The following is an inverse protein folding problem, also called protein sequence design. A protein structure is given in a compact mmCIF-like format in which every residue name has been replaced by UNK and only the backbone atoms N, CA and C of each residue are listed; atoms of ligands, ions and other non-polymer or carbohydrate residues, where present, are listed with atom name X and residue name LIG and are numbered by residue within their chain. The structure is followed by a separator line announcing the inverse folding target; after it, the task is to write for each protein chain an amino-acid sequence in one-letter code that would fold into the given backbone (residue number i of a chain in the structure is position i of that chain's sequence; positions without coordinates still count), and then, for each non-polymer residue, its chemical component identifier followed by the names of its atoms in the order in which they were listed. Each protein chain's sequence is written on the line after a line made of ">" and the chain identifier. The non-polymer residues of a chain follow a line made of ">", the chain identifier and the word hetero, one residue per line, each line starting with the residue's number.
data_IF_433103754661
#
_entry.id   IF_433103754661
#
_cell.length_a   1.000
_cell.length_b   1.000
_cell.length_c   1.000
_cell.angle_alpha   90.00
_cell.angle_beta   90.00
_cell.angle_gamma   90.00
#
_symmetry.space_group_name_H-M   'P 1'
#
loop_
_entity.id
_entity.type
_entity.pdbx_description
1 polymer ?
#
# COMPACT_ATOMS: atom_id res chain seq x y z
N UNK A 1 35.57 29.66 -28.70
CA UNK A 1 34.78 28.19 -28.80
C UNK A 1 34.17 28.48 -27.98
N UNK A 2 33.01 28.64 -27.92
CA UNK A 2 31.65 28.50 -26.89
C UNK A 2 31.27 27.26 -26.83
N UNK A 3 31.75 26.60 -25.90
CA UNK A 3 30.82 25.14 -25.46
C UNK A 3 29.92 25.42 -24.84
N UNK A 4 28.77 25.49 -26.52
CA UNK A 4 27.20 24.75 -25.83
C UNK A 4 26.84 23.61 -24.87
N UNK A 5 27.18 23.67 -23.68
CA UNK A 5 26.34 22.82 -22.52
C UNK A 5 24.47 23.23 -23.14
N UNK A 6 24.72 22.00 -23.82
CA UNK A 6 23.22 21.48 -24.63
C UNK A 6 22.58 19.87 -23.37
N UNK A 7 22.18 21.31 -22.20
CA UNK A 7 21.13 21.13 -21.68
C UNK A 7 20.26 20.44 -21.92
N UNK A 8 19.77 19.51 -22.71
CA UNK A 8 18.72 18.64 -22.61
C UNK A 8 17.86 18.59 -21.16
N UNK A 9 16.62 19.47 -21.26
CA UNK A 9 15.91 19.60 -19.80
C UNK A 9 15.00 18.24 -20.17
N UNK A 10 15.51 17.47 -19.89
CA UNK A 10 14.29 16.24 -19.27
C UNK A 10 12.90 16.88 -19.56
N UNK A 11 12.26 16.69 -20.02
CA UNK A 11 11.03 17.01 -19.90
C UNK A 11 10.31 16.30 -18.94
N UNK A 12 9.91 16.88 -17.83
CA UNK A 12 9.29 15.97 -16.90
C UNK A 12 7.64 15.25 -17.27
N UNK A 13 7.21 13.71 -17.05
CA UNK A 13 6.27 13.44 -17.61
C UNK A 13 5.17 14.02 -17.24
N UNK A 14 4.42 15.15 -17.18
CA UNK A 14 3.60 15.83 -16.51
C UNK A 14 2.44 14.94 -15.90
N UNK A 15 2.11 14.21 -16.70
CA UNK A 15 1.08 13.07 -16.26
C UNK A 15 1.20 12.19 -15.15
N UNK A 16 2.11 11.56 -14.91
CA UNK A 16 2.67 10.72 -13.89
C UNK A 16 2.83 11.78 -12.88
N UNK A 17 3.55 12.78 -13.05
CA UNK A 17 3.16 14.25 -11.52
C UNK A 17 2.29 14.54 -11.15
N UNK A 18 1.05 14.19 -12.37
CA UNK A 18 -0.17 14.80 -11.75
C UNK A 18 -1.11 13.44 -10.93
N UNK A 19 -0.62 12.39 -11.56
CA UNK A 19 -1.40 10.97 -10.91
C UNK A 19 -0.54 10.88 -9.84
N UNK A 20 0.56 11.08 -9.38
CA UNK A 20 1.57 10.98 -8.15
C UNK A 20 0.74 11.56 -7.11
N UNK A 21 0.92 12.90 -7.58
CA UNK A 21 0.00 14.15 -6.40
C UNK A 21 -1.50 13.40 -5.90
N UNK A 22 -2.17 13.30 -7.42
CA UNK A 22 -3.60 12.67 -6.84
C UNK A 22 -3.76 11.65 -5.85
N UNK A 23 -2.57 10.39 -6.24
CA UNK A 23 -2.62 9.38 -5.43
C UNK A 23 -1.94 9.72 -3.93
N UNK A 24 -1.08 10.87 -3.46
CA UNK A 24 -0.73 11.28 -2.42
C UNK A 24 -1.67 11.38 -1.84
N UNK A 25 -2.54 12.64 -2.57
CA UNK A 25 -4.16 13.20 -2.11
C UNK A 25 -4.92 12.19 -1.41
N UNK A 26 -5.14 11.08 -2.36
CA UNK A 26 -6.62 10.43 -2.28
C UNK A 26 -5.96 9.49 -0.95
N UNK A 27 -4.33 8.87 -0.54
CA UNK A 27 -4.17 8.43 0.48
C UNK A 27 -4.08 9.04 1.88
N UNK A 28 -4.26 10.34 2.06
CA UNK A 28 -4.40 11.48 2.91
C UNK A 28 -6.13 11.77 3.01
N UNK A 29 -6.37 12.05 1.92
CA UNK A 29 -8.21 12.08 2.60
C UNK A 29 -8.70 10.86 2.77
N UNK A 30 -8.20 9.76 2.69
CA UNK A 30 -8.57 8.60 2.97
C UNK A 30 -8.66 8.31 5.09
N UNK A 31 -7.64 9.20 5.06
CA UNK A 31 -7.45 9.12 6.89
C UNK A 31 -8.36 10.36 7.34
N UNK A 32 -9.23 11.00 6.26
CA UNK A 32 -10.43 11.86 6.83
C UNK A 32 -11.47 11.09 7.68
N UNK A 33 -11.66 9.29 6.92
CA UNK A 33 -13.25 8.90 7.33
C UNK A 33 -12.72 8.58 9.13
N UNK A 34 -11.30 8.18 9.33
CA UNK A 34 -11.45 8.16 10.83
C UNK A 34 -11.94 8.84 11.59
N UNK A 35 -11.69 10.73 11.29
CA UNK A 35 -12.23 11.42 11.66
C UNK A 35 -13.77 11.57 11.86
N UNK A 36 -14.29 11.51 10.79
CA UNK A 36 -16.00 11.55 10.31
C UNK A 36 -16.67 11.10 10.57
N UNK A 37 -16.16 9.52 11.44
CA UNK A 37 -17.06 8.31 11.89
C UNK A 37 -18.25 8.36 12.15
N UNK A 38 -18.56 9.47 13.26
CA UNK A 38 -19.81 8.92 13.96
C UNK A 38 -21.19 10.07 12.85
N UNK A 39 -20.88 11.05 11.54
CA UNK A 39 -21.24 11.34 11.06
C UNK A 39 -21.39 10.91 9.82
N UNK A 40 -21.23 9.79 9.29
CA UNK A 40 -21.20 8.78 8.32
C UNK A 40 -22.34 7.55 8.53
N UNK A 41 -23.90 7.70 8.08
CA UNK A 41 -24.47 5.90 8.07
C UNK A 41 -23.52 4.96 8.28
N UNK A 42 -23.64 3.58 8.80
CA UNK A 42 -22.75 2.32 9.33
C UNK A 42 -22.39 2.00 7.99
N UNK A 43 -23.67 2.04 7.34
CA UNK A 43 -23.35 1.33 5.65
C UNK A 43 -22.45 1.94 4.59
N UNK A 44 -23.24 3.16 4.45
CA UNK A 44 -22.32 4.27 3.83
C UNK A 44 -20.70 4.29 4.00
N UNK A 45 -20.33 4.14 5.70
CA UNK A 45 -18.84 4.24 6.00
C UNK A 45 -17.86 3.28 5.29
N UNK A 46 -18.57 1.30 5.80
CA UNK A 46 -18.30 0.45 5.29
C UNK A 46 -17.65 0.62 3.77
N UNK A 47 -18.51 1.23 2.83
CA UNK A 47 -18.82 0.89 1.37
C UNK A 47 -17.23 2.25 1.44
N UNK A 48 -17.41 3.47 1.89
CA UNK A 48 -16.82 4.26 1.38
C UNK A 48 -15.45 3.86 2.12
N UNK A 49 -14.92 3.16 2.98
CA UNK A 49 -13.48 2.75 3.28
C UNK A 49 -12.79 1.33 2.78
N UNK A 50 -13.99 0.58 2.11
CA UNK A 50 -13.51 -0.60 1.48
C UNK A 50 -13.11 -0.27 0.13
N UNK A 51 -14.17 0.77 -0.48
CA UNK A 51 -13.84 1.19 -2.34
C UNK A 51 -12.98 2.39 -2.61
N UNK A 52 -12.91 3.27 -1.51
CA UNK A 52 -11.86 4.58 -1.90
C UNK A 52 -11.15 4.40 -2.44
N UNK A 53 -10.08 3.99 -2.37
CA UNK A 53 -8.77 3.82 -2.86
C UNK A 53 -8.76 2.74 -3.91
N UNK A 54 -9.57 1.97 -3.90
CA UNK A 54 -10.12 0.44 -5.15
C UNK A 54 -10.50 1.55 -5.88
N UNK A 55 -11.57 2.44 -6.54
CA UNK A 55 -12.07 3.24 -7.06
C UNK A 55 -11.31 4.38 -7.88
N UNK A 56 -10.79 4.90 -6.08
CA UNK A 56 -9.90 6.11 -7.04
C UNK A 56 -8.93 6.16 -7.91
N UNK A 57 -7.82 4.86 -7.14
CA UNK A 57 -6.82 4.78 -7.38
C UNK A 57 -6.72 4.24 -9.00
N UNK A 58 -8.04 3.30 -8.97
CA UNK A 58 -8.17 2.82 -10.52
C UNK A 58 -8.39 3.80 -11.49
N UNK A 59 -9.43 4.51 -11.15
CA UNK A 59 -9.76 5.76 -12.21
C UNK A 59 -8.31 6.98 -12.47
N UNK A 60 -7.30 6.85 -11.60
CA UNK A 60 -6.20 7.76 -11.54
C UNK A 60 -5.35 6.85 -12.54
N UNK A 61 -4.61 5.48 -11.61
CA UNK A 61 -4.09 4.97 -13.15
C UNK A 61 -4.54 4.42 -14.30
N UNK A 62 -5.84 4.10 -14.44
CA UNK A 62 -6.32 4.20 -15.81
C UNK A 62 -5.91 5.55 -16.74
N UNK A 63 -6.51 6.44 -16.14
CA UNK A 63 -6.41 7.92 -17.00
C UNK A 63 -4.90 8.44 -17.61
N UNK A 64 -4.01 8.76 -16.03
CA UNK A 64 -3.11 8.97 -16.04
C UNK A 64 -1.57 8.19 -16.49
N UNK A 65 -1.89 6.89 -16.19
CA UNK A 65 -0.86 5.87 -16.24
C UNK A 65 -0.63 4.90 -16.92
N UNK A 66 -2.39 4.97 -17.65
CA UNK A 66 -2.50 4.45 -19.14
C UNK A 66 -2.18 2.74 -18.89
N UNK A 67 -1.90 2.10 -20.29
CA UNK A 67 -1.64 0.46 -20.21
C UNK A 67 -1.08 -0.12 -19.13
N UNK A 68 0.47 0.36 -18.44
CA UNK A 68 0.84 -0.02 -17.46
C UNK A 68 -0.09 -0.53 -16.36
N UNK A 69 -1.03 0.22 -15.69
CA UNK A 69 -1.20 0.13 -14.28
C UNK A 69 -2.75 -0.90 -14.88
N UNK A 70 -3.30 -1.16 -16.31
CA UNK A 70 -4.01 -2.10 -16.75
C UNK A 70 -3.37 -3.65 -16.58
N UNK A 71 -2.35 -3.57 -17.36
CA UNK A 71 -1.38 -4.97 -17.54
C UNK A 71 -1.14 -5.84 -16.54
N UNK A 72 -1.07 -5.15 -15.00
CA UNK A 72 -0.59 -5.63 -13.98
C UNK A 72 -1.91 -6.84 -13.46
N UNK A 73 -3.07 -6.37 -14.20
CA UNK A 73 -4.57 -7.15 -13.83
C UNK A 73 -4.53 -8.27 -14.76
N UNK A 74 -3.54 -8.37 -15.80
CA UNK A 74 -3.88 -9.40 -16.86
C UNK A 74 -2.55 -10.55 -16.03
N UNK A 75 -1.95 -10.69 -15.47
CA UNK A 75 -0.68 -11.21 -14.75
C UNK A 75 -0.95 -12.19 -14.40
N UNK A 76 -0.94 -13.84 -13.86
CA UNK A 76 -0.93 -14.19 -12.19
C UNK A 76 0.66 -15.32 -12.91
N UNK A 77 0.89 -15.11 -11.78
CA UNK A 77 2.57 -15.73 -12.02
C UNK A 77 2.34 -16.80 -9.88
N UNK A 78 2.46 -17.85 -10.28
CA UNK A 78 2.19 -18.79 -9.18
C UNK A 78 3.70 -19.17 -8.56
N UNK A 79 4.33 -19.28 -9.78
CA UNK A 79 5.96 -19.46 -8.75
C UNK A 79 6.11 -18.25 -8.13
N UNK A 80 6.07 -16.60 -8.19
CA UNK A 80 6.37 -15.71 -7.64
C UNK A 80 5.35 -15.85 -6.01
N UNK A 81 3.89 -16.18 -6.43
CA UNK A 81 2.84 -16.59 -5.40
C UNK A 81 3.50 -17.72 -4.30
N UNK A 82 4.37 -18.41 -4.87
CA UNK A 82 4.93 -20.28 -3.36
C UNK A 82 5.85 -19.26 -2.77
N UNK A 83 6.99 -18.47 -3.19
CA UNK A 83 7.98 -17.51 -2.65
C UNK A 83 7.57 -16.32 -2.36
N UNK A 84 6.28 -15.81 -2.50
CA UNK A 84 6.25 -14.20 -2.30
C UNK A 84 5.62 -14.34 -0.92
N UNK A 85 4.62 -15.38 -0.62
CA UNK A 85 3.36 -15.36 0.64
C UNK A 85 4.52 -15.75 1.54
N UNK A 86 5.60 -16.67 1.42
CA UNK A 86 6.28 -17.12 2.76
C UNK A 86 7.54 -15.91 3.20
N UNK A 87 7.47 -15.01 1.81
CA UNK A 87 8.56 -14.08 2.20
C UNK A 87 7.90 -12.77 2.97
N UNK A 88 6.25 -12.80 2.83
CA UNK A 88 5.92 -11.52 3.73
C UNK A 88 5.46 -11.84 5.09
N UNK A 89 5.08 -13.01 5.62
CA UNK A 89 5.08 -13.74 6.39
C UNK A 89 6.50 -13.62 7.29
N UNK A 90 7.62 -14.42 7.03
CA UNK A 90 8.52 -13.95 7.52
C UNK A 90 9.16 -12.31 7.77
N UNK A 91 9.04 -11.87 6.60
CA UNK A 91 9.68 -10.08 7.21
C UNK A 91 8.62 -9.62 8.29
N UNK A 92 7.08 -9.82 8.08
CA UNK A 92 6.42 -9.19 8.82
C UNK A 92 6.49 -9.46 10.23
N UNK A 93 7.07 -10.80 10.52
CA UNK A 93 6.99 -11.77 11.55
C UNK A 93 8.39 -11.23 12.11
N UNK A 94 9.38 -11.07 11.82
CA UNK A 94 10.57 -10.85 12.24
C UNK A 94 10.58 -9.25 12.54
N UNK A 95 10.04 -8.07 11.65
CA UNK A 95 9.97 -6.96 12.04
C UNK A 95 9.15 -6.37 13.31
N UNK A 96 8.01 -7.21 13.48
CA UNK A 96 7.16 -7.31 14.49
C UNK A 96 8.61 -7.77 15.92
N UNK A 97 9.27 -8.61 15.90
CA UNK A 97 9.76 -9.40 16.89
C UNK A 97 11.24 -8.57 17.28
N UNK A 98 11.83 -7.62 16.00
CA UNK A 98 12.91 -6.69 16.03
C UNK A 98 12.03 -5.46 16.87
N UNK A 99 11.25 -5.40 16.44
CA UNK A 99 10.49 -3.86 17.22
C UNK A 99 10.19 -4.16 18.70
N UNK A 100 9.76 -5.19 18.69
CA UNK A 100 9.69 -5.87 20.58
C UNK A 100 10.72 -5.97 21.56
N UNK A 101 11.44 -6.61 20.71
CA UNK A 101 13.14 -6.61 21.28
C UNK A 101 13.61 -5.18 21.62
N UNK A 102 13.53 -4.08 21.00
CA UNK A 102 13.84 -2.85 21.24
C UNK A 102 12.90 -2.01 21.98
N UNK A 103 11.69 -1.85 21.85
CA UNK A 103 10.93 -1.05 21.91
C UNK A 103 9.58 -1.25 22.65
N UNK A 104 9.88 -2.35 23.61
CA UNK A 104 8.46 -2.77 24.18
C UNK A 104 7.62 -1.62 25.29
N UNK A 105 6.24 -1.57 25.24
CA UNK A 105 5.46 -2.19 24.80
C UNK A 105 4.65 -1.64 23.56
N UNK A 106 4.43 -2.21 22.53
CA UNK A 106 4.10 -1.77 21.11
C UNK A 106 2.55 -1.42 21.42
N UNK A 107 2.26 -0.45 20.54
CA UNK A 107 0.45 0.20 20.50
C UNK A 107 0.01 -1.26 20.01
N UNK A 108 -1.02 -1.35 20.57
CA UNK A 108 -2.48 -1.97 19.48
C UNK A 108 -2.55 -1.45 18.51
N UNK A 109 -2.84 -2.10 17.73
CA UNK A 109 -3.49 -1.55 16.40
C UNK A 109 -5.18 -1.44 16.82
N UNK A 110 -5.45 -0.08 15.87
CA UNK A 110 -6.78 0.17 16.42
C UNK A 110 -7.63 -0.50 15.88
N UNK A 111 -7.61 -1.52 14.71
CA UNK A 111 -8.19 -2.48 13.46
C UNK A 111 -8.79 -3.37 15.25
N UNK A 112 -7.65 -3.75 15.96
CA UNK A 112 -7.76 -4.45 16.49
C UNK A 112 -9.22 -4.76 17.81
N UNK A 113 -9.61 -4.06 17.49
CA UNK A 113 -10.95 -3.35 18.08
C UNK A 113 -12.18 -3.69 17.79
N UNK A 114 -12.45 -3.68 16.41
CA UNK A 114 -13.51 -3.36 15.61
C UNK A 114 -13.74 -4.54 14.66
N UNK A 115 -12.58 -5.13 14.46
CA UNK A 115 -11.94 -6.40 13.79
C UNK A 115 -13.43 -7.79 13.80
N UNK A 116 -13.80 -7.70 12.51
CA UNK A 116 -15.05 -8.92 12.35
C UNK A 116 -14.73 -10.24 11.47
N UNK A 117 -15.61 -11.28 11.40
CA UNK A 117 -15.40 -12.22 10.52
C UNK A 117 -16.15 -11.40 9.03
N UNK A 118 -17.26 -10.53 9.47
CA UNK A 118 -17.90 -9.94 8.38
C UNK A 118 -16.69 -9.30 7.97
N UNK A 119 -16.22 -7.86 8.55
CA UNK A 119 -15.06 -7.66 7.78
C UNK A 119 -14.20 -7.81 7.11
N UNK A 120 -13.25 -9.30 7.30
CA UNK A 120 -12.53 -9.74 6.92
C UNK A 120 -13.15 -10.65 5.79
N UNK A 121 -14.61 -10.57 5.51
CA UNK A 121 -14.89 -11.30 3.93
C UNK A 121 -15.43 -10.39 2.98
N UNK A 122 -15.89 -9.27 4.05
CA UNK A 122 -16.74 -8.28 2.67
C UNK A 122 -16.27 -6.74 2.68
N UNK A 123 -15.11 -6.09 3.54
CA UNK A 123 -14.01 -5.06 3.85
C UNK A 123 -12.83 -5.08 3.05
N UNK A 124 -11.92 -6.26 4.18
CA UNK A 124 -11.12 -6.03 3.61
C UNK A 124 -10.31 -6.59 2.48
N UNK A 125 -10.72 -7.65 1.66
CA UNK A 125 -10.21 -7.88 0.49
C UNK A 125 -10.59 -6.70 -0.23
N UNK A 126 -11.35 -5.76 -0.52
CA UNK A 126 -11.13 -4.37 -1.51
C UNK A 126 -10.36 -3.36 -1.21
N UNK A 127 -10.87 -3.40 0.38
CA UNK A 127 -9.68 -2.41 0.91
C UNK A 127 -8.26 -2.66 0.85
N UNK A 128 -7.93 -3.85 1.13
CA UNK A 128 -6.37 -4.23 0.63
C UNK A 128 -6.16 -4.28 -1.15
N UNK A 129 -6.99 -4.26 -1.96
CA UNK A 129 -7.06 -4.37 -3.29
C UNK A 129 -6.69 -2.86 -3.33
N UNK A 130 -7.05 -1.73 -3.04
CA UNK A 130 -7.03 -0.36 -3.38
C UNK A 130 -5.34 -0.06 -2.19
N UNK A 131 -5.04 -0.83 -1.62
CA UNK A 131 -3.61 -0.04 -1.18
C UNK A 131 -2.85 -0.81 -1.96
N UNK A 132 -3.26 -2.28 -2.22
CA UNK A 132 -1.98 -2.35 -3.95
C UNK A 132 -2.34 -1.34 -4.74
N UNK A 133 -3.37 -1.07 -5.38
CA UNK A 133 -3.37 -0.14 -6.14
C UNK A 133 -3.11 1.15 -6.03
N UNK A 134 -2.30 1.73 -5.12
CA UNK A 134 -2.66 3.27 -4.74
C UNK A 134 -0.70 3.08 -4.31
N UNK A 135 -0.27 1.85 -4.24
CA UNK A 135 1.23 1.48 -4.25
C UNK A 135 1.76 1.13 -5.58
N UNK A 136 1.10 0.02 -6.05
CA UNK A 136 2.01 -0.33 -7.42
C UNK A 136 1.57 0.64 -8.71
N UNK A 137 0.20 2.10 -8.23
CA UNK A 137 0.72 2.99 -9.20
C UNK A 137 1.25 4.32 -9.10
N UNK A 138 1.90 4.04 -7.47
CA UNK A 138 3.02 5.16 -7.04
C UNK A 138 4.12 5.06 -7.68
N UNK A 139 4.46 3.49 -7.22
CA UNK A 139 6.17 3.07 -7.97
C UNK A 139 6.03 3.34 -9.61
N UNK A 140 4.82 2.97 -10.16
CA UNK A 140 4.72 3.08 -11.87
C UNK A 140 4.74 4.48 -11.62
N UNK A 141 4.37 5.59 -11.31
CA UNK A 141 4.44 7.13 -11.81
C UNK A 141 5.96 7.48 -11.20
N UNK A 142 6.03 6.94 -9.95
CA UNK A 142 7.84 7.47 -10.13
C UNK A 142 8.58 6.95 -10.78
N UNK A 143 8.66 5.49 -11.33
CA UNK A 143 9.18 4.97 -12.34
C UNK A 143 9.58 5.71 -13.83
N UNK A 144 7.79 6.46 -13.78
CA UNK A 144 7.86 7.10 -15.38
C UNK A 144 8.35 8.52 -15.18
N UNK A 145 8.87 8.65 -14.14
CA UNK A 145 9.62 10.19 -13.58
C UNK A 145 10.89 9.85 -13.58
N UNK A 146 11.34 8.88 -13.96
CA UNK A 146 12.52 8.03 -14.05
C UNK A 146 13.30 7.49 -12.80
N UNK A 147 12.75 7.37 -11.97
CA UNK A 147 13.38 6.79 -10.53
C UNK A 147 13.46 5.06 -10.81
N UNK A 148 14.52 4.72 -10.46
CA UNK A 148 14.93 2.73 -10.41
C UNK A 148 13.89 2.84 -9.19
N UNK A 149 13.60 1.12 -9.39
CA UNK A 149 12.65 0.51 -8.65
C UNK A 149 12.94 0.72 -7.13
N UNK A 150 14.19 0.98 -6.58
CA UNK A 150 14.05 0.50 -5.65
C UNK A 150 13.86 1.90 -4.61
N UNK A 151 14.33 2.80 -5.19
CA UNK A 151 13.86 4.38 -4.63
C UNK A 151 12.31 4.66 -4.66
N UNK A 152 11.77 3.83 -5.91
CA UNK A 152 10.05 4.25 -5.69
C UNK A 152 9.12 3.38 -4.97
N UNK A 153 9.78 1.93 -4.57
CA UNK A 153 9.55 1.09 -3.64
C UNK A 153 9.73 1.71 -2.09
N UNK A 154 11.10 1.93 -2.00
CA UNK A 154 11.14 2.71 -1.01
C UNK A 154 10.29 3.86 -0.48
N UNK A 155 9.95 5.20 -1.13
CA UNK A 155 9.09 6.30 -1.54
C UNK A 155 7.62 5.80 -0.93
N UNK A 156 7.44 5.05 -1.69
CA UNK A 156 6.15 4.33 -1.86
C UNK A 156 5.93 3.57 -0.33
N UNK A 157 6.26 2.65 0.44
CA UNK A 157 6.63 1.94 1.60
C UNK A 157 6.75 3.14 2.69
N UNK A 158 7.33 4.05 2.31
CA UNK A 158 7.09 5.74 3.56
C UNK A 158 5.74 5.93 3.58
N UNK A 159 5.38 6.17 2.17
CA UNK A 159 3.92 6.98 2.18
C UNK A 159 3.01 6.13 2.92
N UNK A 160 3.06 4.80 2.27
CA UNK A 160 2.04 4.06 2.71
C UNK A 160 2.55 3.36 4.49
N UNK A 161 3.54 3.49 5.09
CA UNK A 161 3.33 3.43 6.58
C UNK A 161 2.82 4.58 7.37
N UNK A 162 3.51 6.04 6.94
CA UNK A 162 3.00 7.20 6.97
C UNK A 162 1.23 7.54 7.51
N UNK A 163 0.68 6.62 6.16
CA UNK A 163 -0.88 7.03 6.36
C UNK A 163 -1.21 6.02 7.47
N UNK A 164 -0.40 5.01 7.94
CA UNK A 164 -1.11 4.19 8.93
C UNK A 164 -0.83 4.41 10.54
N UNK A 165 -0.22 5.90 9.99
CA UNK A 165 -0.21 6.73 11.62
C UNK A 165 -1.06 6.91 12.90
N UNK A 166 -2.24 6.84 12.32
CA UNK A 166 -3.35 7.28 13.61
C UNK A 166 -3.94 5.57 14.06
N UNK A 167 -3.26 4.62 12.98
CA UNK A 167 -3.83 3.36 14.13
C UNK A 167 -2.91 2.82 14.64
N UNK A 168 -1.65 3.41 14.72
CA UNK A 168 -0.59 2.78 15.38
C UNK A 168 -0.82 4.22 16.62
N UNK A 169 -1.45 4.68 17.06
CA UNK A 169 -1.39 5.66 18.27
C UNK A 169 0.00 6.86 17.81
N UNK A 170 0.25 7.11 16.65
CA UNK A 170 1.26 7.96 16.59
C UNK A 170 2.52 7.96 16.65
N UNK A 171 2.95 6.63 16.62
CA UNK A 171 4.49 6.19 17.06
C UNK A 171 5.20 5.85 15.54
N UNK A 172 5.64 6.67 15.18
CA UNK A 172 6.39 6.38 13.76
C UNK A 172 7.65 5.29 13.53
N UNK A 173 7.99 5.59 15.03
CA UNK A 173 9.21 4.15 15.13
C UNK A 173 8.77 3.01 15.06
N UNK A 174 7.32 2.76 15.19
CA UNK A 174 6.34 0.94 14.72
C UNK A 174 6.51 0.75 13.47
N UNK A 175 6.23 1.96 12.95
CA UNK A 175 5.42 2.08 11.47
C UNK A 175 7.15 1.71 11.08
N UNK A 176 7.82 2.57 10.45
CA UNK A 176 8.93 2.32 10.33
C UNK A 176 9.81 0.95 10.43
N UNK A 177 9.92 0.02 11.35
CA UNK A 177 10.35 -1.31 11.37
C UNK A 177 8.97 -2.17 11.07
N UNK A 178 7.87 -1.86 11.77
CA UNK A 178 7.05 -3.24 11.17
C UNK A 178 6.28 -3.19 10.05
N UNK A 179 5.90 -1.87 8.91
CA UNK A 179 5.53 -1.58 7.78
C UNK A 179 5.99 -1.44 6.61
N UNK A 180 7.42 -0.98 7.13
CA UNK A 180 7.73 -0.48 5.85
C UNK A 180 8.59 -1.79 5.03
N UNK A 181 9.25 -2.77 6.18
CA UNK A 181 9.25 -3.87 5.54
C UNK A 181 8.84 -4.39 4.66
N UNK A 182 7.45 -4.83 5.01
CA UNK A 182 6.24 -5.82 4.49
C UNK A 182 6.07 -4.76 3.19
N UNK A 183 6.13 -3.48 3.35
CA UNK A 183 5.29 -2.91 1.99
C UNK A 183 6.51 -3.11 0.89
N UNK A 184 7.92 -3.03 1.13
CA UNK A 184 8.92 -3.81 0.58
C UNK A 184 9.12 -4.53 0.09
N UNK A 185 8.60 -5.92 0.74
CA UNK A 185 7.96 -7.52 0.51
C UNK A 185 7.41 -7.41 -0.84
N UNK A 186 6.02 -6.96 -0.07
CA UNK A 186 4.77 -6.78 -1.52
C UNK A 186 5.16 -6.07 -2.47
N UNK A 187 5.65 -4.97 -3.30
CA UNK A 187 6.27 -4.01 -4.11
C UNK A 187 7.13 -5.45 -4.77
N UNK A 188 8.21 -5.60 -3.95
CA UNK A 188 9.23 -6.74 -4.42
C UNK A 188 8.12 -7.99 -5.20
N UNK A 189 7.28 -8.45 -4.57
CA UNK A 189 6.71 -9.88 -5.01
C UNK A 189 6.01 -9.04 -6.61
N UNK A 190 5.50 -7.87 -6.10
CA UNK A 190 4.64 -7.16 -7.29
C UNK A 190 5.46 -7.13 -8.55
N UNK A 191 6.76 -6.53 -8.28
CA UNK A 191 7.52 -6.70 -9.63
C UNK A 191 8.48 -7.67 -9.93
N UNK A 192 8.73 -8.65 -9.03
CA UNK A 192 8.33 -9.59 -10.33
C UNK A 192 6.97 -10.92 -10.56
N UNK A 193 6.23 -10.76 -10.05
CA UNK A 193 5.08 -11.37 -10.61
C UNK A 193 4.55 -10.55 -11.69
N UNK A 194 4.86 -9.28 -12.08
CA UNK A 194 3.88 -7.98 -12.84
C UNK A 194 2.73 -8.48 -12.45
N UNK A 195 1.86 -8.68 -11.29
CA UNK A 195 0.78 -9.29 -11.20
C UNK A 195 0.39 -8.57 -10.07
N UNK A 196 -0.47 -7.46 -9.52
CA UNK A 196 -1.32 -7.01 -8.77
C UNK A 196 -2.22 -8.02 -7.81
N UNK A 197 -2.74 -9.38 -8.77
CA UNK A 197 -3.49 -10.20 -7.72
C UNK A 197 -2.00 -11.02 -6.98
N UNK A 198 -1.08 -11.45 -7.35
CA UNK A 198 -0.29 -12.12 -6.75
C UNK A 198 0.22 -11.20 -5.35
N UNK A 199 0.53 -9.60 -5.34
CA UNK A 199 0.65 -9.18 -3.92
C UNK A 199 -0.49 -8.97 -2.87
N UNK A 200 -1.57 -9.19 -4.01
CA UNK A 200 -2.95 -8.78 -3.08
C UNK A 200 -3.18 -10.00 -2.49
N UNK A 201 -2.83 -11.07 -3.14
CA UNK A 201 -3.37 -12.65 -2.43
C UNK A 201 -2.13 -12.83 -1.22
N UNK A 202 -0.80 -12.29 -1.42
CA UNK A 202 0.23 -12.33 -0.36
C UNK A 202 -0.26 -11.39 0.88
N UNK A 203 -0.72 -10.11 0.60
CA UNK A 203 -0.79 -9.17 1.65
C UNK A 203 -2.12 -9.25 2.59
N UNK A 204 -3.34 -10.07 1.65
CA UNK A 204 -4.36 -10.83 2.26
C UNK A 204 -4.01 -11.45 3.23
N UNK A 205 -3.47 -12.51 3.05
CA UNK A 205 -3.45 -13.83 3.85
C UNK A 205 -2.27 -13.72 4.88
N UNK A 206 -1.50 -12.51 4.83
CA UNK A 206 -0.90 -12.02 5.83
C UNK A 206 -1.75 -11.08 6.81
N UNK A 207 -2.74 -9.89 6.08
CA UNK A 207 -3.31 -9.71 7.05
C UNK A 207 -4.23 -10.56 7.55
N UNK A 208 -5.21 -11.81 6.61
CA UNK A 208 -5.90 -12.82 7.54
C UNK A 208 -5.01 -13.49 9.21
N UNK A 209 -3.69 -13.78 8.92
CA UNK A 209 -2.96 -14.39 10.02
C UNK A 209 -2.47 -12.81 11.16
N UNK A 210 -2.82 -12.49 10.94
CA UNK A 210 -2.78 -10.93 11.94
C UNK A 210 -3.92 -10.57 12.73
N UNK A 211 -4.74 -10.71 11.98
CA UNK A 211 -6.50 -10.62 12.09
C UNK A 211 -6.72 -11.61 12.93
N UNK A 212 -6.59 -13.13 12.95
CA UNK A 212 -7.36 -14.04 13.69
C UNK A 212 -7.20 -14.27 14.67
N UNK A 213 -5.89 -14.06 15.40
CA UNK A 213 -5.89 -13.77 16.83
C UNK A 213 -6.17 -12.66 17.70
N UNK A 214 -6.65 -11.43 16.58
CA UNK A 214 -7.43 -10.25 17.25
C UNK A 214 -8.93 -10.99 17.32
N UNK A 215 -9.44 -11.74 16.64
CA UNK A 215 -11.12 -11.87 16.64
C UNK A 215 -11.04 -12.86 17.81
N UNK A 216 -10.33 -13.87 18.64
CA UNK A 216 -10.14 -14.39 20.07
C UNK A 216 -9.73 -13.38 20.61
N UNK A 217 -9.72 -12.53 20.57
CA UNK A 217 -9.47 -11.55 22.44
C UNK A 217 -10.27 -11.48 23.36
#
# INVERSE_FOLDING_TARGET
>A
METKIIETEKKIDSKSLLALGLLIISGIVYQLFAVLGDNIPEVLGMILEALWNLVLCGIIGYYFLGKISLEQFKHFNIKTLLWGLPLTIIVGMASNLIFSYIFEPATKNSVAEVISISMILFRVPFMLMGEELICTNIIIALQKLGLKFGTASLICSLLFALWHIPAYGFVPMQLLITIIPVRLALNYIWKNSKSIWVSWICHFIFDCISFVPMLFK
#
